data_IF_779435975372
#
_entry.id   IF_779435975372
#
_cell.length_a   1.000
_cell.length_b   1.000
_cell.length_c   1.000
_cell.angle_alpha   90.00
_cell.angle_beta   90.00
_cell.angle_gamma   90.00
#
_symmetry.space_group_name_H-M   'P 1'
#
loop_
_entity.id
_entity.type
_entity.pdbx_description
1 polymer ?
#
# COMPACT_ATOMS: atom_id res chain seq x y z
N UNK A 1 -24.20 -10.90 -9.31
CA UNK A 1 -23.92 -9.08 -8.37
C UNK A 1 -22.66 -9.55 -7.92
N UNK A 2 -22.26 -10.58 -7.11
CA UNK A 2 -21.04 -10.74 -6.42
C UNK A 2 -19.38 -10.62 -7.12
N UNK A 3 -19.66 -11.24 -8.47
CA UNK A 3 -18.23 -11.41 -9.08
C UNK A 3 -17.66 -9.88 -9.45
N UNK A 4 -18.49 -8.40 -9.55
CA UNK A 4 -17.99 -7.57 -10.44
C UNK A 4 -17.47 -7.33 -8.72
N UNK A 5 -17.81 -6.76 -7.50
CA UNK A 5 -16.80 -6.77 -6.44
C UNK A 5 -15.21 -6.98 -6.61
N UNK A 6 -15.12 -8.41 -6.45
CA UNK A 6 -14.33 -8.98 -6.35
C UNK A 6 -12.56 -8.69 -7.12
N UNK A 7 -13.55 -7.84 -8.39
CA UNK A 7 -12.28 -7.52 -9.92
C UNK A 7 -12.01 -5.98 -9.31
N UNK A 8 -12.78 -5.35 -8.19
CA UNK A 8 -12.25 -4.24 -8.21
C UNK A 8 -12.02 -3.47 -6.47
N UNK A 9 -11.86 -4.38 -5.90
CA UNK A 9 -11.44 -3.87 -4.26
C UNK A 9 -9.91 -4.54 -4.26
N UNK A 10 -9.25 -3.92 -3.62
CA UNK A 10 -7.71 -3.51 -2.79
C UNK A 10 -8.05 -4.22 -1.57
N UNK A 11 -7.56 -5.19 -0.64
CA UNK A 11 -7.57 -5.39 0.32
C UNK A 11 -6.21 -4.67 0.94
N UNK A 12 -6.69 -3.58 2.42
CA UNK A 12 -5.80 -2.63 2.84
C UNK A 12 -4.76 -3.62 4.00
N UNK A 13 -5.31 -4.81 4.17
CA UNK A 13 -4.21 -5.49 5.42
C UNK A 13 -3.59 -6.51 4.03
N UNK A 14 -3.94 -6.97 3.06
CA UNK A 14 -2.89 -7.79 2.43
C UNK A 14 -2.19 -6.82 1.89
N UNK A 15 -1.94 -5.45 1.68
CA UNK A 15 -1.25 -4.52 1.25
C UNK A 15 -0.27 -4.18 2.23
N UNK A 16 -0.74 -4.20 3.84
CA UNK A 16 -0.15 -4.07 4.65
C UNK A 16 0.82 -5.19 5.05
N UNK A 17 0.47 -6.37 5.16
CA UNK A 17 1.46 -7.71 4.84
C UNK A 17 2.35 -7.62 4.56
N UNK A 18 2.43 -7.53 2.66
CA UNK A 18 3.57 -7.39 1.77
C UNK A 18 3.98 -6.29 1.91
N UNK A 19 3.87 -5.02 2.74
CA UNK A 19 5.05 -4.03 2.93
C UNK A 19 5.81 -4.21 3.99
N UNK A 20 5.15 -4.91 5.18
CA UNK A 20 5.79 -5.22 6.21
C UNK A 20 7.04 -7.11 5.74
N UNK A 21 6.26 -7.57 4.95
CA UNK A 21 7.30 -8.59 4.55
C UNK A 21 8.70 -8.23 4.08
N UNK A 22 8.44 -7.30 2.99
CA UNK A 22 9.37 -6.24 2.23
C UNK A 22 10.15 -5.60 2.89
N UNK A 23 9.90 -4.45 3.98
CA UNK A 23 10.41 -4.22 5.08
C UNK A 23 11.36 -4.96 5.53
N UNK A 24 11.05 -5.87 6.26
CA UNK A 24 11.65 -7.10 7.13
C UNK A 24 12.43 -8.02 5.87
N UNK A 25 12.78 -8.24 4.96
CA UNK A 25 13.60 -8.51 3.88
C UNK A 25 14.52 -7.72 3.74
N UNK A 26 14.59 -6.17 3.70
CA UNK A 26 15.78 -5.31 3.30
C UNK A 26 16.30 -5.00 4.05
N UNK A 27 17.61 -5.51 3.84
CA UNK A 27 18.91 -5.30 4.59
C UNK A 27 19.48 -3.81 4.75
N UNK A 28 19.15 -2.66 3.75
CA UNK A 28 19.41 -1.45 4.25
C UNK A 28 18.55 -0.67 5.44
N UNK A 29 17.18 -1.23 4.98
CA UNK A 29 15.92 -0.87 6.03
C UNK A 29 16.48 -1.35 7.82
N UNK A 30 17.02 -2.29 7.48
CA UNK A 30 17.13 -3.08 9.18
C UNK A 30 18.33 -2.29 9.33
N UNK A 31 19.50 -2.23 8.72
CA UNK A 31 20.43 -1.29 9.11
C UNK A 31 20.28 0.02 9.59
N UNK A 32 19.76 0.76 9.14
CA UNK A 32 19.07 2.06 9.60
C UNK A 32 18.14 2.17 10.79
N UNK A 33 16.81 1.18 10.79
CA UNK A 33 16.11 1.05 11.92
C UNK A 33 16.45 0.21 12.90
N UNK A 34 17.77 -0.97 12.75
CA UNK A 34 17.44 -2.49 13.81
C UNK A 34 16.44 -3.65 13.17
N UNK A 35 16.78 -4.23 13.74
CA UNK A 35 15.84 -5.59 13.04
C UNK A 35 15.44 -6.11 14.68
N UNK A 36 14.30 -7.02 14.19
CA UNK A 36 13.31 -6.92 13.57
C UNK A 36 12.72 -5.54 13.82
N UNK A 37 12.03 -5.05 12.20
CA UNK A 37 11.07 -4.42 11.87
C UNK A 37 9.19 -4.87 12.75
N UNK A 38 9.05 -4.07 13.99
CA UNK A 38 7.49 -4.33 13.86
C UNK A 38 6.85 -3.16 13.93
N UNK A 39 5.46 -3.80 13.40
CA UNK A 39 4.68 -2.67 12.64
C UNK A 39 3.39 -2.79 14.17
N UNK A 40 2.29 -2.26 13.73
CA UNK A 40 1.36 -1.65 15.19
C UNK A 40 -0.41 -2.10 14.32
N UNK A 41 -0.95 -1.98 15.29
CA UNK A 41 -2.76 -2.66 15.04
C UNK A 41 -2.99 -1.02 14.47
N UNK A 42 -2.55 0.10 14.56
CA UNK A 42 -3.08 0.96 14.18
C UNK A 42 -2.21 1.31 12.69
N UNK A 43 -3.60 1.62 11.94
CA UNK A 43 -3.23 1.84 10.38
C UNK A 43 -4.35 2.61 9.72
N UNK A 44 -3.93 3.85 9.03
CA UNK A 44 -4.72 4.71 8.11
C UNK A 44 -4.91 4.26 6.97
N UNK A 45 -6.32 3.69 6.27
CA UNK A 45 -5.86 3.70 4.63
C UNK A 45 -6.90 4.23 3.95
N UNK A 46 -6.74 5.09 2.74
CA UNK A 46 -7.79 5.86 2.02
C UNK A 46 -7.89 4.96 0.77
N UNK A 47 -9.10 4.65 -0.02
CA UNK A 47 -9.36 3.88 -0.90
C UNK A 47 -9.40 5.36 -2.31
N UNK A 48 -8.84 5.39 -3.47
CA UNK A 48 -9.40 6.23 -4.10
C UNK A 48 -8.95 6.09 -5.88
N UNK A 49 -10.36 6.48 -6.76
CA UNK A 49 -10.29 5.82 -8.04
C UNK A 49 -11.15 4.92 -8.41
N UNK A 50 -11.38 4.54 -9.48
CA UNK A 50 -12.21 3.14 -9.79
C UNK A 50 -13.67 3.86 -10.22
N UNK A 51 -14.03 4.98 -10.61
CA UNK A 51 -15.30 5.86 -11.13
C UNK A 51 -14.72 5.62 -12.95
N UNK A 52 -16.07 6.15 -13.56
CA UNK A 52 -15.61 5.86 -15.03
C UNK A 52 -15.70 7.56 -15.26
N UNK A 53 -14.62 7.93 -15.79
CA UNK A 53 -14.04 9.50 -16.55
C UNK A 53 -14.16 9.74 -17.46
N UNK A 54 -14.52 10.84 -18.13
CA UNK A 54 -14.92 11.19 -19.53
C UNK A 54 -13.32 11.75 -20.30
N UNK A 55 -12.77 11.52 -20.95
CA UNK A 55 -11.88 12.02 -21.39
C UNK A 55 -12.02 12.26 -22.42
N UNK A 56 -12.21 13.42 -23.70
CA UNK A 56 -12.48 13.62 -24.64
C UNK A 56 -13.53 12.85 -25.34
N UNK A 57 -14.60 12.70 -24.47
CA UNK A 57 -16.09 11.68 -25.16
C UNK A 57 -15.63 10.38 -25.02
N UNK A 58 -14.27 9.68 -24.89
CA UNK A 58 -14.42 8.25 -24.42
C UNK A 58 -14.41 8.26 -23.06
N UNK A 59 -15.19 7.04 -22.33
CA UNK A 59 -15.25 6.16 -20.90
C UNK A 59 -14.34 5.74 -20.58
N UNK A 60 -13.31 6.42 -19.73
CA UNK A 60 -12.42 5.81 -19.50
C UNK A 60 -12.27 5.07 -18.06
N UNK A 61 -12.46 4.08 -17.12
CA UNK A 61 -12.21 3.25 -16.38
C UNK A 61 -10.78 4.26 -15.40
N UNK A 62 -10.93 4.97 -14.51
CA UNK A 62 -9.75 5.20 -13.34
C UNK A 62 -8.93 3.95 -12.52
N UNK A 63 -8.60 3.61 -12.67
CA UNK A 63 -7.38 2.23 -11.76
C UNK A 63 -7.89 2.87 -10.52
N UNK A 64 -8.20 1.80 -9.39
CA UNK A 64 -8.34 2.02 -8.13
C UNK A 64 -6.80 2.35 -7.62
N UNK A 65 -6.80 2.92 -6.50
CA UNK A 65 -5.51 3.03 -5.39
C UNK A 65 -6.15 2.91 -4.30
N UNK A 66 -4.71 2.57 -3.11
CA UNK A 66 -4.76 2.44 -2.03
C UNK A 66 -3.87 3.19 -1.25
N UNK A 67 -4.11 4.02 -0.44
CA UNK A 67 -2.77 4.41 0.48
C UNK A 67 -3.36 3.88 1.82
N UNK A 68 -1.99 3.31 2.23
CA UNK A 68 -2.10 3.27 3.81
C UNK A 68 -0.72 3.73 4.01
N UNK A 69 -1.05 4.34 5.50
CA UNK A 69 -0.42 4.79 6.66
C UNK A 69 0.11 4.12 8.12
N UNK A 70 0.94 3.78 8.17
CA UNK A 70 1.05 3.08 9.64
C UNK A 70 2.41 2.94 10.04
N UNK A 71 2.65 3.11 11.51
CA UNK A 71 3.62 3.02 12.17
C UNK A 71 4.49 2.03 12.08
N UNK A 72 6.03 1.92 12.36
CA UNK A 72 6.77 0.94 12.31
C UNK A 72 8.08 1.35 13.07
N UNK A 73 8.44 0.19 14.00
CA UNK A 73 9.30 0.23 15.18
C UNK A 73 10.80 -0.52 14.66
N UNK A 74 11.88 -0.33 14.87
CA UNK A 74 12.50 -0.99 14.87
C UNK A 74 13.38 -1.06 16.44
N UNK A 75 14.73 -1.72 17.02
CA UNK A 75 15.80 -1.52 18.04
C UNK A 75 16.15 -0.18 18.08
N UNK A 76 16.31 0.18 16.78
CA UNK A 76 16.95 1.85 17.34
C UNK A 76 16.37 2.96 16.79
N UNK A 77 15.65 2.79 15.98
CA UNK A 77 14.42 3.76 15.53
C UNK A 77 12.72 3.22 15.14
N UNK A 78 12.07 4.52 15.38
CA UNK A 78 10.75 4.18 15.25
C UNK A 78 10.50 5.11 14.13
N UNK A 79 9.76 5.01 12.58
CA UNK A 79 9.35 5.72 11.76
C UNK A 79 7.95 5.19 10.94
N UNK A 80 7.51 5.78 10.55
CA UNK A 80 6.15 6.38 9.40
C UNK A 80 6.11 5.83 8.25
N UNK A 81 5.43 4.70 7.71
CA UNK A 81 5.80 4.19 6.17
C UNK A 81 4.09 4.83 5.25
N UNK A 82 4.35 5.35 3.90
CA UNK A 82 3.36 5.49 3.14
C UNK A 82 3.73 4.41 1.98
N UNK A 83 2.52 3.36 1.63
CA UNK A 83 2.35 2.61 0.72
C UNK A 83 1.25 3.32 -0.22
N UNK A 84 1.59 3.28 -1.54
CA UNK A 84 0.83 3.75 -2.38
C UNK A 84 0.39 2.51 -3.28
N UNK A 85 -0.83 1.95 -3.53
CA UNK A 85 -1.19 0.98 -4.47
C UNK A 85 -1.83 1.25 -5.68
N UNK A 86 -1.62 0.41 -6.56
CA UNK A 86 -2.50 0.72 -7.84
C UNK A 86 -2.82 -0.81 -8.59
N UNK A 87 -4.10 -0.72 -8.56
CA UNK A 87 -4.62 -2.03 -9.49
C UNK A 87 -4.18 -1.71 -10.63
N UNK A 88 -3.69 -2.53 -11.70
CA UNK A 88 -3.32 -2.97 -12.90
C UNK A 88 -3.97 -3.98 -13.57
N UNK A 89 -5.01 -4.40 -14.13
CA UNK A 89 -5.65 -5.48 -14.77
C UNK A 89 -5.57 -6.98 -13.91
N UNK A 90 -5.91 -7.03 -12.63
CA UNK A 90 -5.59 -7.81 -11.98
C UNK A 90 -4.84 -8.26 -11.18
N UNK A 91 -3.57 -7.42 -11.47
CA UNK A 91 -2.14 -7.43 -10.64
C UNK A 91 -1.85 -6.16 -9.66
N UNK A 92 -1.44 -6.73 -8.84
CA UNK A 92 -1.36 -5.82 -7.50
C UNK A 92 -0.17 -4.78 -7.74
N UNK A 93 0.53 -3.48 -8.36
CA UNK A 93 1.41 -3.39 -9.02
C UNK A 93 1.47 -1.98 -7.05
N UNK A 94 2.97 -2.25 -6.67
CA UNK A 94 2.87 -1.03 -5.38
C UNK A 94 3.66 -0.16 -6.22
N UNK A 95 3.93 1.06 -5.75
CA UNK A 95 4.71 2.69 -5.67
C UNK A 95 5.67 2.27 -4.76
N UNK A 96 6.78 3.06 -4.88
CA UNK A 96 8.06 2.83 -3.56
C UNK A 96 7.34 3.49 -2.31
N UNK A 97 7.29 2.79 -1.37
CA UNK A 97 7.34 2.88 0.22
C UNK A 97 8.05 4.48 0.22
N UNK A 98 7.84 5.16 1.05
CA UNK A 98 8.64 6.35 1.37
C UNK A 98 8.71 6.11 2.88
N UNK A 99 10.33 5.70 3.66
CA UNK A 99 9.73 6.04 4.78
C UNK A 99 10.51 7.37 5.35
N UNK A 100 9.52 8.03 6.42
CA UNK A 100 9.71 9.35 6.49
C UNK A 100 10.24 9.15 8.36
N UNK A 101 11.81 9.91 8.15
CA UNK A 101 12.28 9.50 9.66
C UNK A 101 11.68 10.94 10.20
#
# INVERSE_FOLDING_TARGET
GLYIRSRFTINPDKVYRMAMTRLNTSAQILEVMGAPLTGTDLRAYVMSGGGLTLKKIKPSLRSRRCFLIFPIKGSERKGLVNVEVKKKQGKVNQVPSRLYH
#
